data_IF_487166891301
#
_entry.id   IF_487166891301
#
_cell.length_a   1.000
_cell.length_b   1.000
_cell.length_c   1.000
_cell.angle_alpha   90.00
_cell.angle_beta   90.00
_cell.angle_gamma   90.00
#
_symmetry.space_group_name_H-M   'P 1'
#
loop_
_entity.id
_entity.type
_entity.pdbx_description
1 polymer ?
#
# COMPACT_ATOMS: atom_id res chain seq x y z
N UNK A 1 -8.90 -23.54 -14.76
CA UNK A 1 -10.16 -23.75 -15.85
C UNK A 1 -10.73 -24.82 -16.88
N UNK A 2 -9.23 -26.07 -16.94
CA UNK A 2 -9.62 -27.64 -17.24
C UNK A 2 -10.17 -28.35 -16.36
N UNK A 3 -10.33 -27.88 -15.13
CA UNK A 3 -11.13 -28.26 -14.06
C UNK A 3 -12.68 -28.33 -14.05
N UNK A 4 -12.87 -27.38 -14.68
CA UNK A 4 -14.35 -26.98 -14.64
C UNK A 4 -15.32 -27.96 -16.09
N UNK A 5 -14.09 -28.25 -17.04
CA UNK A 5 -14.63 -28.86 -17.96
C UNK A 5 -14.80 -29.82 -17.91
N UNK A 6 -13.82 -31.02 -17.10
CA UNK A 6 -13.77 -32.38 -16.40
C UNK A 6 -15.24 -32.27 -15.99
N UNK A 7 -15.39 -31.64 -15.01
CA UNK A 7 -16.56 -31.98 -14.22
C UNK A 7 -17.64 -32.00 -14.72
N UNK A 8 -17.74 -30.72 -16.05
CA UNK A 8 -19.15 -30.52 -16.95
C UNK A 8 -19.23 -31.94 -17.71
N UNK A 9 -17.91 -32.73 -17.75
CA UNK A 9 -18.04 -33.95 -19.09
C UNK A 9 -18.21 -34.96 -17.87
N UNK A 10 -17.75 -35.32 -16.44
CA UNK A 10 -18.78 -36.19 -15.64
C UNK A 10 -20.09 -35.70 -15.18
N UNK A 11 -20.43 -34.68 -14.64
CA UNK A 11 -21.86 -34.84 -14.47
C UNK A 11 -22.55 -35.31 -16.03
N UNK A 12 -22.24 -34.56 -17.39
CA UNK A 12 -22.68 -34.93 -18.55
C UNK A 12 -23.05 -37.09 -18.60
N UNK A 13 -21.59 -37.80 -18.54
CA UNK A 13 -21.41 -38.71 -18.21
C UNK A 13 -22.35 -39.62 -17.17
N UNK A 14 -22.24 -39.01 -16.23
CA UNK A 14 -23.08 -39.95 -14.88
C UNK A 14 -24.81 -39.56 -15.50
N UNK A 15 -24.84 -38.53 -15.69
CA UNK A 15 -26.36 -38.59 -16.28
C UNK A 15 -26.81 -39.44 -17.16
N UNK A 16 -26.01 -39.22 -18.40
CA UNK A 16 -26.12 -40.29 -19.18
C UNK A 16 -26.11 -41.90 -19.03
N UNK A 17 -25.48 -42.13 -18.33
CA UNK A 17 -25.03 -43.84 -17.46
C UNK A 17 -26.01 -44.04 -16.40
N UNK A 18 -26.42 -43.25 -16.01
CA UNK A 18 -27.14 -43.33 -14.45
C UNK A 18 -28.73 -44.30 -14.93
N UNK A 19 -28.70 -45.42 -14.46
CA UNK A 19 -30.29 -46.26 -14.82
C UNK A 19 -31.27 -45.41 -13.83
N UNK A 20 -31.03 -45.26 -12.86
CA UNK A 20 -32.45 -44.42 -12.24
C UNK A 20 -32.90 -43.14 -13.11
N UNK A 21 -31.57 -42.04 -13.88
CA UNK A 21 -32.89 -41.14 -14.62
C UNK A 21 -33.81 -42.09 -15.79
N UNK A 22 -33.59 -42.80 -15.94
CA UNK A 22 -34.36 -44.10 -17.17
C UNK A 22 -35.58 -44.20 -16.86
N UNK A 23 -35.47 -44.82 -15.35
CA UNK A 23 -36.79 -45.54 -14.81
C UNK A 23 -38.20 -44.28 -14.80
N UNK A 24 -38.06 -43.14 -14.69
CA UNK A 24 -38.96 -42.17 -14.25
C UNK A 24 -39.93 -41.63 -16.18
N UNK A 25 -39.03 -42.12 -16.96
CA UNK A 25 -39.39 -41.77 -18.16
C UNK A 25 -40.23 -42.69 -18.73
N UNK A 26 -40.40 -44.15 -18.60
CA UNK A 26 -41.24 -45.03 -19.05
C UNK A 26 -42.74 -44.67 -19.14
N UNK A 27 -43.15 -43.78 -18.08
CA UNK A 27 -44.86 -43.48 -17.67
C UNK A 27 -45.41 -42.25 -18.19
N UNK A 28 -44.84 -41.42 -18.93
CA UNK A 28 -45.85 -40.73 -20.22
C UNK A 28 -44.71 -39.62 -21.03
N UNK A 29 -44.78 -39.84 -22.35
CA UNK A 29 -44.68 -38.68 -23.52
C UNK A 29 -43.28 -38.43 -23.82
N UNK A 30 -42.42 -38.60 -24.79
CA UNK A 30 -42.89 -37.82 -26.27
C UNK A 30 -41.97 -36.85 -25.96
N UNK A 31 -41.00 -36.42 -25.59
CA UNK A 31 -40.30 -35.25 -25.91
C UNK A 31 -38.65 -35.77 -25.50
N UNK A 32 -37.77 -35.62 -26.55
CA UNK A 32 -36.41 -35.83 -26.52
C UNK A 32 -35.77 -34.82 -26.32
N UNK A 33 -36.27 -33.42 -25.75
CA UNK A 33 -35.74 -32.51 -25.58
C UNK A 33 -35.36 -31.92 -23.53
N UNK A 34 -35.45 -33.14 -23.25
CA UNK A 34 -35.36 -33.63 -21.69
C UNK A 34 -33.96 -33.70 -21.03
N UNK A 35 -32.74 -34.70 -22.16
CA UNK A 35 -31.43 -34.82 -21.61
C UNK A 35 -30.53 -33.77 -21.41
N UNK A 36 -29.83 -33.99 -20.36
CA UNK A 36 -28.79 -33.00 -19.94
C UNK A 36 -28.14 -32.75 -21.59
N UNK A 37 -27.94 -31.22 -22.03
CA UNK A 37 -27.20 -31.24 -23.53
C UNK A 37 -25.48 -31.25 -22.65
N UNK A 38 -24.33 -31.31 -23.51
CA UNK A 38 -23.49 -30.87 -22.82
C UNK A 38 -23.13 -29.36 -22.32
N UNK A 39 -23.26 -28.47 -23.21
CA UNK A 39 -23.85 -27.30 -23.70
C UNK A 39 -24.74 -26.96 -22.15
N UNK A 40 -25.49 -27.37 -21.85
CA UNK A 40 -26.37 -27.26 -20.48
C UNK A 40 -25.50 -27.42 -19.37
N UNK A 41 -24.76 -28.25 -19.29
CA UNK A 41 -24.11 -28.93 -18.07
C UNK A 41 -22.65 -28.11 -18.43
N UNK A 42 -22.23 -27.85 -19.44
CA UNK A 42 -20.88 -26.65 -19.10
C UNK A 42 -21.40 -25.23 -18.79
N UNK A 43 -22.25 -24.75 -18.88
CA UNK A 43 -23.56 -23.56 -18.09
C UNK A 43 -23.38 -23.58 -17.13
N UNK A 44 -24.28 -24.58 -16.52
CA UNK A 44 -23.98 -25.37 -15.44
C UNK A 44 -22.79 -24.99 -14.31
N UNK A 45 -21.99 -25.69 -15.00
CA UNK A 45 -20.88 -26.16 -13.99
C UNK A 45 -20.21 -24.56 -13.61
N UNK A 46 -20.02 -23.89 -14.74
CA UNK A 46 -19.57 -22.17 -15.00
C UNK A 46 -20.56 -21.23 -14.31
N UNK A 47 -22.26 -21.63 -14.13
CA UNK A 47 -22.61 -20.60 -13.24
C UNK A 47 -22.92 -20.69 -11.69
N UNK A 48 -22.24 -22.25 -11.04
CA UNK A 48 -22.12 -22.63 -9.92
C UNK A 48 -20.76 -21.86 -9.52
N UNK A 49 -19.60 -21.52 -10.91
CA UNK A 49 -18.57 -21.36 -10.25
C UNK A 49 -18.03 -19.80 -10.27
N UNK A 50 -18.88 -18.92 -11.30
CA UNK A 50 -19.36 -17.57 -11.44
C UNK A 50 -20.35 -17.01 -9.99
N UNK A 51 -21.08 -17.92 -9.79
CA UNK A 51 -22.21 -17.34 -8.35
C UNK A 51 -23.63 -17.11 -9.71
N UNK A 52 -23.02 -17.26 -10.70
CA UNK A 52 -24.64 -16.80 -11.60
C UNK A 52 -25.72 -17.45 -12.05
N UNK A 53 -27.07 -16.77 -11.85
CA UNK A 53 -27.79 -18.25 -11.53
C UNK A 53 -28.58 -18.71 -12.91
N UNK A 54 -28.13 -18.40 -14.01
CA UNK A 54 -28.00 -18.89 -15.34
C UNK A 54 -28.06 -20.28 -15.56
N UNK A 55 -28.63 -21.05 -15.43
CA UNK A 55 -28.79 -22.86 -15.52
C UNK A 55 -29.85 -23.35 -15.90
N UNK A 56 -30.24 -23.48 -17.29
CA UNK A 56 -31.35 -24.26 -17.70
C UNK A 56 -31.51 -25.80 -17.48
N UNK A 57 -30.66 -26.09 -17.32
CA UNK A 57 -30.54 -27.78 -17.01
C UNK A 57 -29.90 -28.14 -15.32
N UNK A 58 -30.78 -28.42 -14.59
CA UNK A 58 -30.47 -28.91 -13.48
C UNK A 58 -30.81 -30.83 -13.07
N UNK A 59 -29.77 -31.21 -12.53
CA UNK A 59 -29.21 -32.51 -12.26
C UNK A 59 -30.36 -32.95 -11.95
N UNK A 60 -30.78 -34.21 -12.77
CA UNK A 60 -31.71 -35.14 -12.45
C UNK A 60 -31.50 -36.58 -11.62
N UNK A 61 -29.78 -37.08 -11.55
CA UNK A 61 -29.91 -38.18 -11.36
C UNK A 61 -29.04 -37.67 -9.73
N UNK A 62 -29.40 -38.77 -8.95
CA UNK A 62 -29.30 -38.51 -7.39
C UNK A 62 -27.31 -38.46 -7.33
N UNK A 63 -26.68 -39.44 -8.15
CA UNK A 63 -25.03 -39.03 -8.06
C UNK A 63 -24.71 -37.87 -8.79
N UNK A 64 -25.09 -37.07 -9.45
CA UNK A 64 -25.15 -35.84 -10.26
C UNK A 64 -25.52 -34.86 -9.33
N UNK A 65 -26.55 -35.17 -8.28
CA UNK A 65 -26.80 -33.70 -7.74
C UNK A 65 -25.91 -33.61 -6.49
N UNK A 66 -25.34 -35.01 -5.94
CA UNK A 66 -24.27 -34.84 -4.87
C UNK A 66 -22.82 -34.36 -5.74
N UNK A 67 -22.28 -34.63 -6.77
CA UNK A 67 -21.26 -34.02 -7.63
C UNK A 67 -21.34 -32.69 -7.62
N UNK A 68 -22.66 -32.15 -7.82
CA UNK A 68 -23.26 -30.69 -8.09
C UNK A 68 -22.65 -29.86 -6.62
N UNK A 69 -23.39 -30.66 -5.61
CA UNK A 69 -23.08 -30.15 -4.30
C UNK A 69 -21.36 -29.88 -3.96
N UNK A 70 -20.49 -31.02 -4.19
CA UNK A 70 -19.21 -31.11 -3.88
C UNK A 70 -18.52 -29.86 -4.95
N UNK A 71 -18.71 -29.68 -5.85
CA UNK A 71 -18.23 -28.93 -7.10
C UNK A 71 -18.38 -27.02 -6.65
N UNK A 72 -20.02 -27.22 -5.99
CA UNK A 72 -20.41 -25.99 -5.49
C UNK A 72 -19.70 -25.39 -3.95
N UNK A 73 -19.42 -26.47 -2.97
CA UNK A 73 -18.02 -26.36 -2.04
C UNK A 73 -16.46 -26.03 -2.53
N UNK A 74 -16.38 -26.34 -3.95
CA UNK A 74 -14.98 -26.23 -4.11
C UNK A 74 -15.10 -24.97 -5.07
N UNK A 75 -16.25 -24.96 -5.26
CA UNK A 75 -16.06 -23.34 -5.93
C UNK A 75 -15.79 -22.27 -4.84
N UNK A 76 -17.12 -22.41 -3.80
CA UNK A 76 -16.84 -21.43 -2.97
C UNK A 76 -15.57 -21.26 -1.96
N UNK A 77 -14.50 -22.16 -1.69
CA UNK A 77 -13.64 -22.09 -1.50
C UNK A 77 -12.23 -21.54 -2.42
N UNK A 78 -12.55 -22.00 -3.90
CA UNK A 78 -11.68 -21.03 -4.71
C UNK A 78 -11.94 -19.37 -4.44
N UNK A 79 -12.99 -19.11 -4.13
CA UNK A 79 -13.64 -17.65 -4.86
C UNK A 79 -12.95 -17.23 -3.13
N UNK A 80 -13.18 -17.75 -2.61
CA UNK A 80 -12.53 -17.34 -0.79
C UNK A 80 -11.53 -17.38 -0.79
N UNK A 81 -10.09 -18.53 -1.44
CA UNK A 81 -8.75 -18.23 -1.57
C UNK A 81 -8.44 -17.32 -2.06
N UNK A 82 -9.37 -17.06 -3.14
CA UNK A 82 -8.95 -15.56 -4.15
C UNK A 82 -9.07 -14.57 -3.85
N UNK A 83 -10.17 -14.06 -2.92
CA UNK A 83 -10.51 -12.92 -2.38
C UNK A 83 -9.42 -12.96 -1.17
N UNK A 84 -9.17 -14.08 0.16
CA UNK A 84 -8.23 -14.19 0.87
C UNK A 84 -7.00 -13.32 0.18
N UNK A 85 -6.18 -13.91 -0.85
CA UNK A 85 -5.01 -13.69 -1.27
C UNK A 85 -5.11 -12.21 -1.94
N UNK A 86 -6.11 -11.59 -2.14
CA UNK A 86 -6.31 -10.30 -2.53
C UNK A 86 -6.24 -9.34 -1.61
N UNK A 87 -7.21 -9.61 -0.07
CA UNK A 87 -7.40 -8.95 1.05
C UNK A 87 -5.52 -8.88 1.46
N UNK A 88 -4.83 -9.70 1.77
CA UNK A 88 -3.39 -9.73 2.22
C UNK A 88 -2.52 -9.23 1.39
N UNK A 89 -2.74 -9.40 0.04
CA UNK A 89 -2.21 -8.07 -1.00
C UNK A 89 -2.39 -6.42 -0.69
N UNK A 90 -3.88 -6.24 0.04
CA UNK A 90 -3.96 -5.15 -0.17
C UNK A 90 -3.47 -4.41 1.54
N UNK A 91 -3.49 -4.94 2.05
CA UNK A 91 -3.04 -5.15 3.50
C UNK A 91 -1.76 -5.00 3.79
N UNK A 92 -1.57 -5.70 2.73
CA UNK A 92 0.68 -5.51 2.69
C UNK A 92 0.76 -4.55 2.08
N UNK A 93 0.35 -3.75 0.71
CA UNK A 93 0.41 -2.11 -0.29
C UNK A 93 0.28 -1.50 1.44
N UNK A 94 1.44 -1.03 1.78
CA UNK A 94 1.39 0.11 3.34
C UNK A 94 1.85 1.31 2.13
N UNK A 95 1.55 2.25 2.02
CA UNK A 95 3.09 2.97 1.30
C UNK A 95 3.64 3.33 1.83
N UNK A 96 4.52 3.74 1.40
CA UNK A 96 5.82 4.16 1.60
C UNK A 96 6.22 4.54 2.89
N UNK A 97 6.39 3.98 3.75
CA UNK A 97 6.59 4.85 5.32
C UNK A 97 7.65 5.69 5.06
N UNK A 98 6.65 7.07 5.75
CA UNK A 98 6.92 8.33 5.85
C UNK A 98 8.44 7.99 6.89
N UNK A 99 9.39 8.98 6.95
CA UNK A 99 10.39 8.74 7.36
C UNK A 99 10.20 8.74 9.18
N UNK A 100 10.53 7.62 9.74
CA UNK A 100 10.06 7.74 11.44
C UNK A 100 10.94 9.02 12.09
N UNK A 101 12.27 9.34 11.13
CA UNK A 101 12.41 10.76 12.11
C UNK A 101 14.19 10.51 12.17
N UNK A 102 14.34 10.74 12.92
CA UNK A 102 16.31 11.34 12.83
C UNK A 102 16.76 9.41 13.02
N UNK A 103 16.08 8.84 14.06
CA UNK A 103 16.48 7.56 14.38
C UNK A 103 16.41 6.00 13.49
N UNK A 104 15.83 6.73 11.86
CA UNK A 104 15.47 5.52 11.05
C UNK A 104 16.58 4.90 10.43
N UNK A 105 16.46 3.38 10.46
CA UNK A 105 17.33 2.47 10.26
C UNK A 105 18.12 2.73 8.64
N UNK A 106 16.97 3.31 8.02
CA UNK A 106 17.59 3.69 5.87
C UNK A 106 18.02 5.04 6.63
N UNK A 107 18.25 5.88 7.66
CA UNK A 107 18.77 7.06 7.33
C UNK A 107 20.49 6.91 8.30
N UNK A 108 20.63 5.66 9.15
CA UNK A 108 21.44 5.77 10.00
C UNK A 108 22.39 4.30 9.09
N UNK A 109 21.86 3.41 8.34
CA UNK A 109 22.74 2.45 6.93
C UNK A 109 21.98 3.15 6.01
N UNK A 110 23.42 4.28 5.19
CA UNK A 110 22.88 4.85 4.01
C UNK A 110 22.88 3.32 2.93
N UNK A 111 21.41 3.19 2.79
CA UNK A 111 20.92 2.44 1.43
C UNK A 111 20.72 3.19 0.32
N UNK A 112 21.79 2.74 -0.32
CA UNK A 112 22.11 3.58 -1.66
C UNK A 112 20.94 4.75 -2.37
N UNK A 113 19.66 4.73 -2.01
CA UNK A 113 18.64 4.96 -2.79
C UNK A 113 18.11 6.19 -1.41
N UNK A 114 18.74 6.35 -0.18
CA UNK A 114 18.36 7.31 0.28
C UNK A 114 19.44 8.69 0.04
N UNK A 115 18.55 9.87 -0.70
CA UNK A 115 19.70 11.02 -0.47
C UNK A 115 18.68 11.65 0.33
N UNK A 116 19.64 12.26 1.41
CA UNK A 116 19.58 13.22 2.55
C UNK A 116 20.78 14.52 2.30
N UNK A 117 20.13 15.59 2.35
CA UNK A 117 20.78 17.16 2.42
C UNK A 117 20.34 18.02 3.23
N UNK A 118 21.30 18.89 3.78
CA UNK A 118 20.73 19.91 4.55
C UNK A 118 22.00 21.32 3.44
N UNK A 119 21.87 22.31 4.31
CA UNK A 119 22.27 23.53 3.68
C UNK A 119 23.84 23.74 4.11
N UNK A 120 24.58 23.60 3.34
CA UNK A 120 26.04 23.75 3.71
C UNK A 120 26.09 25.25 4.72
N UNK A 121 27.01 25.01 5.44
CA UNK A 121 27.66 25.86 6.37
C UNK A 121 26.63 26.74 7.51
N UNK A 122 25.65 26.08 7.47
CA UNK A 122 24.36 25.98 8.05
C UNK A 122 24.64 25.73 9.60
N UNK A 123 23.72 26.42 10.16
CA UNK A 123 23.58 26.12 12.05
C UNK A 123 23.30 23.92 12.49
N UNK A 124 22.81 23.65 11.32
CA UNK A 124 21.96 22.23 10.93
C UNK A 124 23.26 21.31 10.49
N UNK A 125 23.88 22.23 9.33
CA UNK A 125 25.20 21.12 9.11
C UNK A 125 26.25 21.79 10.26
N UNK A 126 26.64 22.21 10.77
CA UNK A 126 27.29 22.58 11.97
C UNK A 126 26.79 21.38 12.85
N UNK A 127 25.78 21.04 13.29
CA UNK A 127 25.38 20.35 14.62
C UNK A 127 25.44 18.58 13.58
N UNK A 128 25.36 18.44 12.85
CA UNK A 128 25.88 16.98 12.69
C UNK A 128 26.97 16.87 12.68
N UNK A 129 27.87 17.62 11.96
CA UNK A 129 29.22 17.75 12.04
C UNK A 129 30.06 17.49 13.35
N UNK A 130 29.28 18.27 14.50
CA UNK A 130 29.92 18.09 15.92
C UNK A 130 29.27 16.45 16.37
N UNK A 131 27.83 15.61 16.17
CA UNK A 131 27.52 14.67 16.39
C UNK A 131 28.43 13.16 15.93
N UNK A 132 29.20 12.67 16.61
CA UNK A 132 29.95 11.60 16.51
C UNK A 132 29.23 10.55 15.94
N UNK A 133 27.80 9.97 16.65
CA UNK A 133 26.91 9.33 16.35
C UNK A 133 25.80 9.01 15.40
N UNK A 134 26.03 10.44 14.68
CA UNK A 134 25.09 10.65 12.91
C UNK A 134 26.25 10.77 12.32
N UNK A 135 27.50 10.69 12.49
CA UNK A 135 28.63 10.86 11.62
C UNK A 135 28.65 9.96 10.14
N UNK A 136 28.25 8.62 10.44
CA UNK A 136 28.18 8.11 9.05
C UNK A 136 26.85 8.68 8.08
N UNK A 137 25.59 9.27 8.93
CA UNK A 137 24.99 9.72 7.95
C UNK A 137 25.14 10.93 7.95
N UNK A 138 26.33 11.96 8.22
CA UNK A 138 26.80 13.19 7.54
C UNK A 138 27.88 12.77 6.72
N UNK A 139 28.53 12.12 6.68
CA UNK A 139 29.31 11.93 5.26
C UNK A 139 28.63 11.43 3.77
N UNK A 140 27.53 10.96 4.09
CA UNK A 140 26.51 11.04 2.61
C UNK A 140 25.98 12.35 2.59
N UNK A 141 25.47 13.09 3.54
CA UNK A 141 25.15 14.40 3.31
C UNK A 141 25.76 14.94 2.59
N UNK A 142 27.19 15.47 3.52
CA UNK A 142 27.98 16.65 2.79
C UNK A 142 28.59 16.30 1.17
N UNK A 143 28.80 15.01 0.69
CA UNK A 143 28.17 15.60 -0.74
C UNK A 143 27.16 15.80 -1.18
N UNK A 144 26.38 15.80 -1.08
CA UNK A 144 24.81 16.08 -1.44
C UNK A 144 24.20 17.09 -0.54
N UNK A 145 24.69 18.08 0.04
CA UNK A 145 24.63 19.62 0.39
C UNK A 145 23.95 20.61 -0.77
N UNK A 146 23.35 21.12 0.23
CA UNK A 146 22.76 22.68 -0.93
C UNK A 146 23.82 24.05 -0.62
N UNK A 147 23.98 24.41 -1.36
CA UNK A 147 24.04 26.43 -0.35
C UNK A 147 23.11 26.94 -0.61
N UNK A 148 21.64 27.06 -0.28
CA UNK A 148 20.50 27.12 -0.49
C UNK A 148 19.26 26.25 -0.04
N UNK A 149 18.44 27.11 0.63
CA UNK A 149 16.61 26.08 1.03
C UNK A 149 15.96 26.14 0.29
N UNK A 150 16.05 27.04 -0.50
CA UNK A 150 14.85 27.28 -2.00
C UNK A 150 15.48 25.93 -2.72
N UNK A 151 16.51 26.16 -2.80
CA UNK A 151 16.77 24.65 -4.18
C UNK A 151 16.70 23.45 -3.91
N UNK A 152 17.10 23.22 -2.00
CA UNK A 152 16.38 21.61 -1.90
C UNK A 152 15.00 21.80 -2.03
N UNK A 153 14.55 22.30 -1.41
CA UNK A 153 12.76 22.42 -0.86
C UNK A 153 12.44 21.89 -2.73
N UNK A 154 13.14 22.86 -3.71
CA UNK A 154 12.62 22.05 -5.11
C UNK A 154 12.84 21.12 -5.58
N UNK A 155 14.45 20.45 -5.41
CA UNK A 155 14.77 19.20 -5.40
C UNK A 155 14.12 18.11 -4.99
N UNK A 156 13.10 18.51 -3.69
CA UNK A 156 12.64 17.35 -3.29
C UNK A 156 11.58 17.16 -3.76
N UNK A 157 10.65 18.99 -4.02
CA UNK A 157 9.06 18.18 -5.22
C UNK A 157 9.33 17.97 -6.16
N UNK A 158 10.42 18.14 -7.04
CA UNK A 158 11.04 16.89 -8.39
C UNK A 158 11.44 15.77 -8.09
N UNK A 159 11.44 15.47 -6.60
CA UNK A 159 11.39 13.94 -6.27
C UNK A 159 12.75 13.46 -6.70
N UNK A 160 13.61 14.30 -6.91
CA UNK A 160 14.90 14.30 -6.38
C UNK A 160 16.14 14.06 -5.46
N UNK A 161 15.73 14.74 -4.28
CA UNK A 161 16.10 14.39 -3.18
C UNK A 161 15.31 14.05 -2.32
N UNK A 162 15.26 12.56 -1.72
CA UNK A 162 14.40 12.23 -0.99
C UNK A 162 13.60 12.63 0.62
N UNK A 163 14.58 13.44 1.30
CA UNK A 163 14.74 13.90 2.60
C UNK A 163 15.66 15.69 2.61
N UNK A 164 15.02 16.45 3.03
CA UNK A 164 15.53 17.79 3.35
C UNK A 164 15.49 17.86 4.71
N UNK A 165 17.01 18.29 5.39
CA UNK A 165 16.84 18.46 7.22
C UNK A 165 16.97 20.15 6.90
N UNK A 166 15.84 21.10 7.65
CA UNK A 166 16.36 22.04 7.93
C UNK A 166 15.33 22.64 9.15
N UNK A 167 15.28 23.86 9.76
CA UNK A 167 14.58 24.65 10.88
C UNK A 167 12.97 23.84 10.32
N UNK A 168 12.21 23.62 11.70
CA UNK A 168 10.94 23.43 11.86
C UNK A 168 9.70 24.43 11.25
N UNK A 169 10.06 25.94 11.55
CA UNK A 169 9.04 26.84 11.33
C UNK A 169 9.16 26.72 9.85
N UNK A 170 10.46 26.98 9.04
CA UNK A 170 10.62 27.63 7.89
C UNK A 170 10.35 26.33 7.13
N UNK A 171 10.33 24.77 7.33
CA UNK A 171 9.66 23.63 7.19
C UNK A 171 7.90 23.62 7.19
N UNK A 172 7.81 23.84 8.07
CA UNK A 172 5.92 24.00 8.43
C UNK A 172 5.26 24.95 7.76
N UNK A 173 5.95 26.16 7.98
CA UNK A 173 5.28 27.19 6.28
C UNK A 173 5.20 26.52 5.31
N UNK A 174 6.48 26.18 4.49
CA UNK A 174 6.05 25.30 3.49
C UNK A 174 5.50 24.33 3.37
N UNK A 175 5.31 23.07 4.18
CA UNK A 175 4.46 22.64 4.26
C UNK A 175 2.54 22.86 4.32
N UNK A 176 2.20 23.65 4.88
CA UNK A 176 1.14 24.56 5.13
C UNK A 176 0.82 25.17 3.43
N UNK A 177 1.77 25.51 2.85
CA UNK A 177 1.64 25.82 1.71
C UNK A 177 1.72 24.96 0.71
N UNK A 178 1.95 24.15 0.64
CA UNK A 178 1.95 23.61 -0.58
C UNK A 178 2.08 21.66 0.20
N UNK A 179 0.66 21.08 -0.15
CA UNK A 179 0.15 19.68 0.23
C UNK A 179 1.07 18.49 -0.17
N UNK A 180 1.90 19.03 -0.98
CA UNK A 180 2.67 17.86 -1.92
C UNK A 180 3.85 17.59 -0.52
N UNK A 181 4.80 18.55 0.33
CA UNK A 181 5.03 17.82 1.02
C UNK A 181 4.61 18.15 2.62
N UNK A 182 5.49 16.89 3.02
CA UNK A 182 5.02 16.61 4.34
C UNK A 182 6.48 16.88 5.43
N UNK A 183 6.51 17.31 6.49
CA UNK A 183 6.95 17.23 7.57
C UNK A 183 6.93 16.12 8.45
N UNK A 184 8.11 15.38 9.03
CA UNK A 184 8.68 13.97 8.75
C UNK A 184 9.70 13.52 10.48
N UNK A 185 8.90 13.04 11.38
CA UNK A 185 9.66 12.69 12.62
C UNK A 185 9.44 13.93 13.60
N UNK A 186 10.40 13.37 14.99
CA UNK A 186 10.33 14.23 15.90
C UNK A 186 11.28 15.51 15.96
N UNK A 187 11.33 16.71 16.56
CA UNK A 187 12.01 18.10 16.53
C UNK A 187 12.89 17.68 17.15
N UNK A 188 14.31 17.54 16.79
CA UNK A 188 15.94 17.66 17.55
C UNK A 188 16.21 18.68 17.20
N UNK A 189 17.69 18.44 17.95
CA UNK A 189 18.32 19.44 18.36
C UNK A 189 18.31 20.81 18.12
N UNK A 190 17.10 21.37 19.56
CA UNK A 190 16.74 22.18 19.73
C UNK A 190 16.91 23.09 20.43
N UNK A 191 16.45 24.45 18.78
CA UNK A 191 17.91 25.60 18.54
C UNK A 191 16.87 26.57 18.83
N UNK A 192 16.81 28.06 19.18
CA UNK A 192 15.87 29.02 19.09
C UNK A 192 16.37 30.00 18.36
N UNK A 193 16.37 30.77 17.76
CA UNK A 193 16.16 32.08 17.40
C UNK A 193 16.89 33.15 18.20
N UNK A 194 17.89 34.46 17.74
CA UNK A 194 17.70 35.47 18.77
C UNK A 194 18.74 36.47 18.15
N UNK A 195 18.75 37.30 18.50
CA UNK A 195 19.38 38.91 17.85
C UNK A 195 21.02 38.71 18.42
N UNK A 196 21.88 38.78 17.42
CA UNK A 196 22.83 39.22 17.75
C UNK A 196 23.52 40.87 17.79
N UNK A 197 24.10 41.07 18.50
CA UNK A 197 24.81 42.51 18.69
C UNK A 197 25.90 42.03 19.34
N UNK A 198 26.66 43.29 18.99
CA UNK A 198 28.58 43.35 19.22
C UNK A 198 28.59 43.47 20.81
N UNK A 199 29.60 42.62 21.20
CA UNK A 199 29.96 42.27 22.24
C UNK A 199 30.23 43.71 23.28
N UNK A 200 29.08 43.73 24.37
CA UNK A 200 29.13 45.45 24.61
C UNK A 200 28.65 46.19 24.49
N UNK A 201 27.59 46.03 23.14
CA UNK A 201 26.87 46.74 23.28
C UNK A 201 25.72 47.25 23.85
N UNK A 202 25.54 48.84 23.95
CA UNK A 202 24.68 49.33 24.89
C UNK A 202 23.52 49.03 24.97
N UNK A 203 22.89 48.62 23.71
CA UNK A 203 21.43 48.47 23.21
C UNK A 203 20.80 46.78 23.75
N UNK A 204 21.83 45.81 24.18
CA UNK A 204 21.84 44.82 24.64
C UNK A 204 20.24 44.18 25.63
N UNK A 205 20.84 45.51 26.79
CA UNK A 205 19.37 45.57 27.80
C UNK A 205 18.02 45.58 27.29
N UNK A 206 18.63 46.81 26.25
CA UNK A 206 17.15 47.41 26.02
C UNK A 206 16.26 46.55 24.99
N UNK A 207 16.89 45.92 24.30
CA UNK A 207 16.58 45.15 23.42
C UNK A 207 15.94 43.21 24.06
N UNK A 208 16.69 43.29 24.62
CA UNK A 208 16.39 41.83 25.73
C UNK A 208 14.95 42.21 26.27
N UNK A 209 15.00 43.70 27.41
CA UNK A 209 13.72 43.83 27.79
C UNK A 209 12.87 43.62 26.60
N UNK A 210 12.48 44.76 25.49
CA UNK A 210 11.48 44.71 24.68
C UNK A 210 10.63 43.43 23.98
N UNK A 211 12.22 42.33 24.00
CA UNK A 211 11.51 41.30 23.27
C UNK A 211 10.91 39.91 24.55
N UNK A 212 11.50 40.40 26.15
CA UNK A 212 10.50 39.80 27.22
C UNK A 212 8.96 40.65 26.92
N UNK A 213 9.24 42.13 26.64
CA UNK A 213 7.63 42.52 27.14
C UNK A 213 6.76 42.44 25.75
N UNK A 214 7.33 41.57 24.67
CA UNK A 214 6.22 40.79 23.74
C UNK A 214 5.92 39.67 24.07
N UNK A 215 6.74 38.90 24.80
CA UNK A 215 6.10 37.61 25.28
C UNK A 215 5.57 37.56 26.08
N UNK A 216 5.43 38.05 27.31
CA UNK A 216 4.45 38.42 28.33
C UNK A 216 2.86 38.93 27.38
#
# INVERSE_FOLDING_TARGET
>A
MVSVHVVALVLYLLDRFSPFGRFKLTTNDGNEEDALNLSSAIWFAWGVLLNSGIGEGTPRSFSARVLGMVWAGFAMIIVASYTANLAAFLVLERPKTKLSGINDARLRNTMENLTCATVKGSAVDMYFRRQVELSNMYRTMEANNYETAEKAIQDVKDGKLMAFIWDSSRLEHEAAKDCELVTAGELFGRSGYGIGLQKGSPWTDAVTLAILDFHE
#
